data_IF_173942034415
#
_entry.id   IF_173942034415
#
_cell.length_a   1.000
_cell.length_b   1.000
_cell.length_c   1.000
_cell.angle_alpha   90.00
_cell.angle_beta   90.00
_cell.angle_gamma   90.00
#
_symmetry.space_group_name_H-M   'P 1'
#
loop_
_entity.id
_entity.type
_entity.pdbx_description
1 polymer ?
#
# COMPACT_ATOMS: atom_id res chain seq x y z
N UNK A 1 25.83 20.36 21.78
CA UNK A 1 26.24 19.21 22.44
C UNK A 1 26.99 18.70 23.54
N UNK A 2 26.95 18.03 24.23
CA UNK A 2 28.03 17.88 25.80
C UNK A 2 29.34 16.66 24.68
N UNK A 3 30.35 17.37 25.46
CA UNK A 3 32.03 16.62 25.08
C UNK A 3 31.38 15.09 25.72
N UNK A 4 31.76 14.21 25.09
CA UNK A 4 32.21 13.09 25.41
C UNK A 4 31.35 11.75 25.05
N UNK A 5 30.08 12.27 24.12
CA UNK A 5 28.63 11.10 23.83
C UNK A 5 29.29 10.82 22.46
N UNK A 6 29.66 9.48 22.43
CA UNK A 6 29.99 8.97 21.50
C UNK A 6 29.00 8.07 21.22
N UNK A 7 27.91 8.52 20.15
CA UNK A 7 26.66 7.71 20.04
C UNK A 7 27.02 6.11 19.32
N UNK A 8 27.18 4.92 20.35
CA UNK A 8 27.38 3.96 19.75
C UNK A 8 25.76 3.33 18.98
N UNK A 9 25.81 3.89 18.07
CA UNK A 9 24.71 3.02 17.13
C UNK A 9 25.57 1.94 16.19
N UNK A 10 25.17 0.68 16.67
CA UNK A 10 24.95 -0.26 16.31
C UNK A 10 23.95 -0.49 15.63
N UNK A 11 23.33 -0.10 14.80
CA UNK A 11 22.35 0.11 13.60
C UNK A 11 22.60 -1.21 12.42
N UNK A 12 22.09 -2.02 12.95
CA UNK A 12 22.30 -2.99 11.67
C UNK A 12 21.03 -2.81 10.69
N UNK A 13 21.47 -2.00 9.66
CA UNK A 13 19.97 -1.49 8.87
C UNK A 13 19.44 -2.51 8.05
N UNK A 14 19.92 -3.80 8.01
CA UNK A 14 19.26 -5.06 7.13
C UNK A 14 18.31 -5.39 8.35
N UNK A 15 18.01 -5.29 9.32
CA UNK A 15 16.89 -5.92 9.82
C UNK A 15 15.76 -4.99 9.78
N UNK A 16 15.83 -4.14 9.27
CA UNK A 16 15.02 -2.90 8.72
C UNK A 16 14.45 -2.81 7.26
N UNK A 17 15.12 -3.38 6.29
CA UNK A 17 14.96 -3.39 5.19
C UNK A 17 13.94 -4.24 4.31
N UNK A 18 13.13 -4.48 5.17
CA UNK A 18 11.96 -5.83 4.86
C UNK A 18 11.29 -5.67 3.65
N UNK A 19 10.47 -6.45 3.33
CA UNK A 19 9.66 -5.76 2.11
C UNK A 19 8.79 -4.85 2.37
N UNK A 20 9.09 -3.61 1.01
CA UNK A 20 8.39 -2.90 1.25
C UNK A 20 7.19 -2.42 0.77
N UNK A 21 6.21 -2.15 1.39
CA UNK A 21 4.78 -1.29 0.88
C UNK A 21 4.12 -0.26 0.95
N UNK A 22 3.82 0.71 -0.11
CA UNK A 22 3.70 1.49 -0.34
C UNK A 22 2.40 2.21 -0.28
N UNK A 23 1.54 3.08 0.22
CA UNK A 23 0.32 3.34 0.58
C UNK A 23 0.20 4.36 -0.85
N UNK A 24 -0.35 3.80 -2.21
CA UNK A 24 -0.30 4.58 -3.40
C UNK A 24 -1.65 5.42 -2.91
N UNK A 25 -2.56 5.16 -2.44
CA UNK A 25 -4.05 6.00 -2.07
C UNK A 25 -4.50 5.77 -0.87
N UNK A 26 -5.07 6.88 0.04
CA UNK A 26 -6.10 6.81 1.02
C UNK A 26 -7.03 7.82 1.15
N UNK A 27 -8.24 7.37 1.43
CA UNK A 27 -9.34 8.08 1.67
C UNK A 27 -9.36 9.06 2.59
N UNK A 28 -9.64 10.49 2.50
CA UNK A 28 -9.37 11.64 3.37
C UNK A 28 -10.47 12.04 3.83
N UNK A 29 -11.57 11.42 3.89
CA UNK A 29 -12.88 11.40 5.15
C UNK A 29 -12.44 10.79 6.38
N UNK A 30 -12.14 9.50 6.21
CA UNK A 30 -12.34 8.67 7.36
C UNK A 30 -11.24 7.49 7.21
N UNK A 31 -10.54 7.47 6.19
CA UNK A 31 -9.18 6.26 6.02
C UNK A 31 -9.93 5.21 5.91
N UNK A 32 -11.18 5.04 4.90
CA UNK A 32 -12.14 3.72 4.94
C UNK A 32 -11.78 2.42 4.10
N UNK A 33 -10.64 3.06 2.90
CA UNK A 33 -10.14 3.06 2.17
C UNK A 33 -8.55 2.94 2.10
N UNK A 34 -7.91 2.14 1.50
CA UNK A 34 -7.00 2.29 1.24
C UNK A 34 -6.12 1.39 -0.26
N UNK A 35 -5.28 2.11 -0.71
CA UNK A 35 -4.82 1.17 -2.41
C UNK A 35 -3.20 1.07 -1.85
N UNK A 36 -2.82 -0.34 -1.34
CA UNK A 36 -1.44 -0.52 -1.39
C UNK A 36 -0.47 -1.13 -2.40
N UNK A 37 0.58 -0.62 -2.46
CA UNK A 37 1.43 -1.68 -3.75
C UNK A 37 2.63 -2.25 -3.17
N UNK A 38 2.75 -3.13 -3.34
CA UNK A 38 4.20 -3.70 -3.65
C UNK A 38 5.55 -2.77 -3.74
N UNK A 39 6.42 -3.71 -3.26
CA UNK A 39 7.69 -3.15 -4.09
C UNK A 39 8.13 -2.68 -5.68
N UNK A 40 6.99 -3.82 -6.35
CA UNK A 40 6.84 -3.54 -7.91
C UNK A 40 5.48 -3.25 -8.26
N UNK A 41 5.37 -3.23 -9.21
CA UNK A 41 4.15 -3.73 -10.17
C UNK A 41 3.43 -5.16 -10.18
N UNK A 42 3.34 -6.03 -9.27
CA UNK A 42 2.96 -7.17 -9.68
C UNK A 42 1.92 -7.24 -8.62
N UNK A 43 2.13 -6.36 -7.35
CA UNK A 43 1.20 -6.53 -6.12
C UNK A 43 0.60 -5.28 -6.14
N UNK A 44 -0.65 -5.39 -6.20
CA UNK A 44 -1.93 -4.40 -5.87
C UNK A 44 -2.78 -4.77 -5.22
N UNK A 45 -3.58 -4.14 -3.89
CA UNK A 45 -4.41 -4.17 -3.09
C UNK A 45 -5.38 -3.28 -2.71
N UNK A 46 -6.77 -3.56 -3.08
CA UNK A 46 -7.82 -2.81 -2.10
C UNK A 46 -7.88 -3.48 -0.51
N UNK A 47 -7.82 -2.17 -0.02
CA UNK A 47 -7.77 -2.55 1.48
C UNK A 47 -8.93 -1.54 2.00
N UNK A 48 -9.99 -2.10 2.83
CA UNK A 48 -11.38 -1.93 3.13
C UNK A 48 -11.51 -1.83 4.68
N UNK A 49 -11.98 -1.13 5.60
CA UNK A 49 -12.46 -1.33 6.70
C UNK A 49 -13.60 -1.83 7.10
N UNK A 50 -14.34 -1.78 5.93
CA UNK A 50 -15.77 -2.26 5.44
C UNK A 50 -15.58 -3.81 4.37
N UNK A 51 -16.34 -4.85 4.48
CA UNK A 51 -16.66 -5.55 3.56
C UNK A 51 -17.20 -5.32 1.85
N UNK A 52 -18.14 -4.59 2.85
CA UNK A 52 -18.60 -3.81 1.32
C UNK A 52 -17.82 -2.72 0.69
N UNK A 53 -17.78 -2.71 -0.48
CA UNK A 53 -17.05 -1.15 -1.05
C UNK A 53 -17.74 -0.68 -2.17
N UNK A 54 -18.05 0.75 -2.37
CA UNK A 54 -18.71 1.49 -3.32
C UNK A 54 -18.44 1.00 -5.10
N UNK A 55 -19.29 0.73 -5.67
CA UNK A 55 -18.60 0.56 -6.89
C UNK A 55 -17.88 1.58 -7.86
N UNK A 56 -18.19 2.62 -6.78
CA UNK A 56 -17.18 4.34 -7.46
C UNK A 56 -15.71 4.01 -7.11
N UNK A 57 -15.63 3.51 -5.90
CA UNK A 57 -14.41 3.35 -5.05
C UNK A 57 -13.72 1.77 -6.41
N UNK A 58 -14.28 0.76 -6.53
CA UNK A 58 -13.54 -0.14 -7.24
C UNK A 58 -13.10 0.29 -9.01
N UNK A 59 -14.11 1.27 -9.41
CA UNK A 59 -13.86 1.38 -10.59
C UNK A 59 -12.41 2.53 -10.74
N UNK A 60 -12.52 3.54 -10.02
CA UNK A 60 -11.36 4.24 -9.63
C UNK A 60 -10.36 3.29 -9.55
N UNK A 61 -10.54 1.97 -8.54
CA UNK A 61 -9.07 1.54 -8.24
C UNK A 61 -8.78 0.78 -9.62
N UNK A 62 -9.57 0.41 -10.72
CA UNK A 62 -9.33 -0.63 -12.02
C UNK A 62 -8.67 0.78 -12.59
N UNK A 63 -8.93 1.96 -13.08
CA UNK A 63 -8.28 3.02 -13.53
C UNK A 63 -7.22 3.30 -12.52
N UNK A 64 -7.00 3.73 -11.39
CA UNK A 64 -5.49 3.98 -11.33
C UNK A 64 -4.49 3.17 -11.94
N UNK A 65 -5.13 1.24 -11.46
CA UNK A 65 -4.22 0.51 -11.65
C UNK A 65 -3.92 0.65 -13.51
N UNK A 66 -4.75 0.70 -14.15
CA UNK A 66 -4.32 0.45 -15.76
C UNK A 66 -3.53 1.94 -15.90
N UNK A 67 -4.07 2.81 -15.56
CA UNK A 67 -3.16 4.12 -15.76
C UNK A 67 -2.09 4.64 -14.99
N UNK A 68 -1.85 4.00 -14.33
CA UNK A 68 -0.11 4.37 -13.20
C UNK A 68 1.04 3.48 -12.95
N UNK A 69 0.90 2.46 -13.42
CA UNK A 69 1.26 1.40 -13.09
C UNK A 69 1.54 0.13 -13.79
N UNK A 70 0.56 -0.03 -15.52
CA UNK A 70 0.72 -1.06 -16.16
C UNK A 70 0.42 -2.28 -15.59
N UNK A 71 -0.10 -2.41 -14.43
CA UNK A 71 -1.15 -3.53 -14.22
C UNK A 71 -1.94 -3.99 -14.86
N UNK A 72 -1.49 -5.73 -15.20
CA UNK A 72 -3.08 -6.10 -16.15
C UNK A 72 -4.18 -6.62 -14.76
N UNK A 73 -4.90 -5.66 -15.34
CA UNK A 73 -6.25 -5.84 -14.90
C UNK A 73 -7.06 -6.97 -14.65
N UNK A 74 -6.69 -8.15 -15.47
CA UNK A 74 -7.25 -9.16 -15.91
C UNK A 74 -6.71 -10.55 -14.80
N UNK A 75 -5.79 -9.90 -14.12
CA UNK A 75 -5.33 -10.73 -12.71
C UNK A 75 -6.06 -10.16 -11.44
N UNK A 76 -7.00 -9.24 -11.87
CA UNK A 76 -7.40 -8.85 -10.51
C UNK A 76 -8.47 -9.61 -9.47
N UNK A 77 -8.18 -10.11 -8.56
CA UNK A 77 -8.81 -10.86 -7.90
C UNK A 77 -9.83 -10.18 -6.83
N UNK A 78 -11.04 -10.39 -7.18
CA UNK A 78 -12.50 -9.81 -5.93
C UNK A 78 -12.64 -10.54 -5.15
N UNK A 79 -11.83 -10.80 -4.18
CA UNK A 79 -12.29 -11.24 -2.26
C UNK A 79 -14.05 -11.18 -2.57
N UNK A 80 -14.44 -12.81 -2.64
CA UNK A 80 -15.59 -12.68 -2.20
C UNK A 80 -15.85 -12.70 -0.34
N UNK A 81 -16.92 -11.62 -0.01
CA UNK A 81 -16.91 -11.52 1.06
C UNK A 81 -18.57 -12.19 1.91
N UNK A 82 -18.71 -12.64 2.78
CA UNK A 82 -20.11 -13.24 3.08
C UNK A 82 -20.69 -12.22 3.93
#
# INVERSE_FOLDING_TARGET
MPDGVVPSINFDERRYLGKWYGIARLDHENYQYAFASGHNTSFLWLLSRTPAVSEEVKERFIAMSRSRLGFDTHELIFAQHK
#
